data_IF_940222632600
#
_entry.id   IF_940222632600
#
_cell.length_a   1.000
_cell.length_b   1.000
_cell.length_c   1.000
_cell.angle_alpha   90.00
_cell.angle_beta   90.00
_cell.angle_gamma   90.00
#
_symmetry.space_group_name_H-M   'P 1'
#
loop_
_entity.id
_entity.type
_entity.pdbx_description
1 polymer ?
#
# COMPACT_ATOMS: atom_id res chain seq x y z
N UNK A 1 -27.66 61.64 -48.47
CA UNK A 1 -26.95 60.42 -46.93
C UNK A 1 -25.72 60.92 -46.36
N UNK A 2 -26.54 61.57 -45.39
CA UNK A 2 -25.19 61.85 -43.94
C UNK A 2 -24.48 61.04 -42.99
N UNK A 3 -23.71 61.52 -42.73
CA UNK A 3 -22.81 60.50 -41.85
C UNK A 3 -23.16 61.72 -40.64
N UNK A 4 -23.14 60.91 -39.81
CA UNK A 4 -22.92 60.83 -37.99
C UNK A 4 -23.02 60.30 -36.89
N UNK A 5 -22.81 59.89 -36.27
CA UNK A 5 -21.54 60.35 -34.94
C UNK A 5 -21.46 59.48 -33.68
N UNK A 6 -20.36 59.47 -32.93
CA UNK A 6 -19.58 58.65 -31.99
C UNK A 6 -20.80 58.84 -30.62
N UNK A 7 -20.82 57.84 -30.20
CA UNK A 7 -21.12 57.73 -29.04
C UNK A 7 -20.21 56.96 -27.57
N UNK A 8 -19.39 57.36 -27.19
CA UNK A 8 -18.46 56.37 -25.84
C UNK A 8 -19.80 56.10 -25.03
N UNK A 9 -19.56 54.73 -24.33
CA UNK A 9 -20.37 54.76 -23.18
C UNK A 9 -19.76 53.95 -22.52
N UNK A 10 -18.71 53.61 -21.12
CA UNK A 10 -17.90 53.39 -19.61
C UNK A 10 -17.74 51.79 -19.93
N UNK A 11 -16.64 51.70 -19.60
CA UNK A 11 -16.00 50.30 -18.85
C UNK A 11 -16.38 49.88 -17.54
N UNK A 12 -17.49 49.21 -17.25
CA UNK A 12 -17.88 48.98 -15.87
C UNK A 12 -16.72 47.72 -15.44
N UNK A 13 -16.10 48.41 -14.71
CA UNK A 13 -15.37 46.89 -14.05
C UNK A 13 -15.55 46.23 -12.70
N UNK A 14 -15.86 45.16 -12.54
CA UNK A 14 -16.31 44.59 -11.44
C UNK A 14 -14.72 43.57 -10.83
N UNK A 15 -14.86 44.03 -10.09
CA UNK A 15 -13.34 43.22 -8.90
C UNK A 15 -14.25 41.96 -8.27
N UNK A 16 -13.83 40.84 -8.17
CA UNK A 16 -14.11 40.02 -7.38
C UNK A 16 -13.87 40.29 -5.87
N UNK A 17 -14.38 40.70 -4.91
CA UNK A 17 -14.44 40.37 -3.36
C UNK A 17 -13.88 39.01 -3.21
N UNK A 18 -13.28 39.43 -2.36
CA UNK A 18 -11.96 38.35 -1.58
C UNK A 18 -13.04 37.77 -0.31
N UNK A 19 -13.47 36.80 0.22
CA UNK A 19 -13.70 36.12 1.51
C UNK A 19 -12.12 35.61 2.23
N UNK A 20 -12.21 35.97 3.04
CA UNK A 20 -10.74 35.68 3.97
C UNK A 20 -10.67 34.51 4.62
N UNK A 21 -9.77 33.85 4.91
CA UNK A 21 -9.46 32.46 5.61
C UNK A 21 -9.43 32.04 6.96
N UNK A 22 -9.83 30.91 7.60
CA UNK A 22 -10.11 30.50 8.89
C UNK A 22 -8.62 30.30 9.41
N UNK A 23 -8.64 30.90 10.17
CA UNK A 23 -7.28 30.78 11.58
C UNK A 23 -7.37 29.61 11.83
N UNK A 24 -6.15 29.05 12.73
CA UNK A 24 -6.06 28.09 13.46
C UNK A 24 -5.55 28.52 14.74
N UNK A 25 -6.29 27.46 15.74
CA UNK A 25 -6.16 28.03 17.02
C UNK A 25 -5.46 27.34 17.39
N UNK A 26 -4.49 27.64 18.24
CA UNK A 26 -3.59 27.52 19.23
C UNK A 26 -3.98 27.12 20.32
N UNK A 27 -3.71 25.93 20.87
CA UNK A 27 -4.12 25.21 22.16
C UNK A 27 -3.04 24.45 22.72
N UNK A 28 -1.77 24.91 23.56
CA UNK A 28 -0.27 24.41 24.11
C UNK A 28 -1.04 23.39 25.62
N UNK A 29 -0.99 22.27 25.08
CA UNK A 29 -0.80 21.56 26.60
C UNK A 29 -0.12 20.35 26.48
N UNK A 30 1.38 20.62 27.45
CA UNK A 30 2.53 19.60 27.56
C UNK A 30 1.72 18.71 28.12
N UNK A 31 2.36 17.40 27.70
CA UNK A 31 2.41 16.22 28.64
C UNK A 31 3.64 16.21 29.90
N UNK A 32 3.48 16.14 30.87
CA UNK A 32 3.84 15.42 31.87
C UNK A 32 4.72 14.25 32.10
N UNK A 33 6.13 13.99 32.18
CA UNK A 33 6.69 12.86 31.62
C UNK A 33 5.83 11.73 33.27
N UNK A 34 5.24 11.09 33.41
CA UNK A 34 5.36 9.89 34.55
C UNK A 34 5.53 8.44 33.91
N UNK A 35 6.77 7.96 34.54
CA UNK A 35 7.31 6.84 34.34
C UNK A 35 6.06 5.60 34.47
N UNK A 36 5.34 4.95 33.57
CA UNK A 36 5.20 3.41 33.92
C UNK A 36 5.34 2.32 32.66
N UNK A 37 6.37 1.49 33.65
CA UNK A 37 7.06 0.34 32.16
C UNK A 37 5.80 -0.18 32.68
N UNK A 38 4.79 -0.75 31.66
CA UNK A 38 4.06 -1.26 31.49
C UNK A 38 4.83 -2.35 29.91
N UNK A 39 4.95 -3.28 29.53
CA UNK A 39 4.87 -4.21 28.31
C UNK A 39 3.37 -3.97 27.07
N UNK A 40 3.66 -2.93 26.75
CA UNK A 40 2.57 -2.57 25.41
C UNK A 40 2.77 -3.71 24.33
N UNK A 41 1.73 -5.13 24.90
CA UNK A 41 1.24 -5.94 23.24
C UNK A 41 0.96 -5.06 22.63
N UNK A 42 0.99 -5.13 21.79
CA UNK A 42 0.45 -4.36 20.26
C UNK A 42 -0.91 -4.61 20.42
N UNK A 43 -1.94 -3.50 20.50
CA UNK A 43 -3.12 -3.69 19.98
C UNK A 43 -3.63 -3.82 18.55
N UNK A 44 -2.97 -4.84 18.10
CA UNK A 44 -3.64 -4.83 16.63
C UNK A 44 -5.07 -4.71 16.44
N UNK A 45 -5.47 -4.30 15.58
CA UNK A 45 -7.52 -4.35 15.04
C UNK A 45 -7.62 -5.68 14.92
N UNK A 46 -8.52 -5.48 15.82
CA UNK A 46 -9.57 -7.11 15.46
C UNK A 46 -9.65 -7.78 13.82
N UNK A 47 -9.35 -6.95 13.13
CA UNK A 47 -9.06 -7.38 11.54
C UNK A 47 -8.07 -8.02 11.54
N UNK A 48 -6.93 -8.21 12.06
CA UNK A 48 -5.31 -8.81 11.78
C UNK A 48 -5.79 -10.13 12.05
N UNK A 49 -6.62 -10.84 12.88
CA UNK A 49 -7.27 -12.19 12.74
C UNK A 49 -7.74 -13.10 12.02
N UNK A 50 -8.79 -12.20 11.03
CA UNK A 50 -8.74 -12.80 9.99
C UNK A 50 -7.87 -13.05 8.82
N UNK A 51 -7.24 -11.97 8.57
CA UNK A 51 -5.34 -12.24 7.53
C UNK A 51 -5.34 -13.58 8.03
N UNK A 52 -4.15 -13.37 9.35
CA UNK A 52 -3.91 -14.68 10.14
C UNK A 52 -4.68 -15.86 10.34
N UNK A 53 -6.13 -15.77 9.67
CA UNK A 53 -6.82 -17.48 9.55
C UNK A 53 -6.52 -17.82 7.95
N UNK A 54 -6.55 -16.86 6.94
CA UNK A 54 -6.69 -16.71 5.69
C UNK A 54 -4.95 -17.22 5.32
N UNK A 55 -4.00 -16.75 5.68
CA UNK A 55 -2.66 -17.46 6.07
C UNK A 55 -2.05 -18.97 6.53
N UNK A 56 -2.82 -19.14 7.34
CA UNK A 56 -3.00 -20.89 7.49
C UNK A 56 -2.95 -21.70 6.83
N UNK A 57 -3.68 -21.17 5.60
CA UNK A 57 -4.24 -22.08 4.29
C UNK A 57 -3.39 -22.67 3.61
N UNK A 58 -2.74 -23.01 3.39
CA UNK A 58 -1.61 -23.87 2.51
C UNK A 58 -0.83 -25.36 3.70
N UNK A 59 -1.69 -26.39 3.70
CA UNK A 59 -1.51 -27.79 3.15
C UNK A 59 -1.97 -28.45 3.16
N UNK A 60 -3.24 -28.56 2.33
CA UNK A 60 -3.97 -29.70 2.20
C UNK A 60 -3.60 -30.38 1.20
N UNK A 61 -2.78 -31.50 1.54
CA UNK A 61 -2.41 -32.77 0.56
C UNK A 61 -3.32 -33.60 -0.05
N UNK A 62 -4.09 -33.28 -1.08
CA UNK A 62 -4.38 -34.01 -1.52
C UNK A 62 -3.93 -35.38 -1.42
N UNK A 63 -4.53 -36.39 -0.22
CA UNK A 63 -4.23 -37.97 -0.70
C UNK A 63 -5.21 -38.58 -0.31
N UNK A 64 -5.64 -39.27 -0.68
CA UNK A 64 -6.65 -40.80 -0.42
C UNK A 64 -6.80 -41.78 0.62
N UNK A 65 -7.66 -41.70 1.64
CA UNK A 65 -7.54 -43.13 2.76
C UNK A 65 -7.14 -44.08 2.36
N UNK A 66 -5.99 -44.90 2.55
CA UNK A 66 -5.98 -45.72 2.76
C UNK A 66 -4.67 -46.40 3.99
N UNK A 67 -5.34 -47.08 4.88
CA UNK A 67 -4.82 -47.95 6.00
C UNK A 67 -3.17 -48.30 6.33
N UNK A 68 -3.22 -48.20 7.89
CA UNK A 68 -2.52 -48.78 8.69
C UNK A 68 -0.73 -49.63 7.99
N UNK A 69 0.32 -48.94 8.66
CA UNK A 69 1.04 -50.32 9.84
C UNK A 69 2.16 -49.32 10.13
N UNK A 70 2.81 -49.88 11.75
CA UNK A 70 3.77 -49.08 12.40
C UNK A 70 4.69 -49.78 11.94
N UNK A 71 5.65 -49.01 11.69
CA UNK A 71 7.68 -49.17 11.87
C UNK A 71 8.00 -47.79 12.56
N UNK A 72 8.67 -48.01 13.80
CA UNK A 72 9.77 -47.38 14.50
C UNK A 72 10.79 -46.73 13.61
N UNK A 73 10.41 -45.34 13.42
CA UNK A 73 11.77 -44.40 12.73
C UNK A 73 12.25 -43.49 13.81
N UNK A 74 13.24 -43.28 14.44
CA UNK A 74 14.36 -42.13 14.39
C UNK A 74 14.09 -40.86 14.35
N UNK A 75 13.17 -40.27 16.05
CA UNK A 75 13.35 -38.89 15.91
C UNK A 75 14.20 -37.72 15.32
N UNK A 76 14.56 -37.54 14.44
CA UNK A 76 15.05 -36.21 14.21
C UNK A 76 13.97 -35.14 14.50
N UNK A 77 14.67 -34.10 15.17
CA UNK A 77 13.92 -32.73 15.36
C UNK A 77 13.06 -32.09 14.77
N UNK A 78 11.87 -32.07 14.25
CA UNK A 78 11.12 -31.36 13.78
C UNK A 78 11.71 -29.96 13.27
N UNK A 79 11.55 -29.44 12.12
CA UNK A 79 12.04 -28.08 11.50
C UNK A 79 11.32 -27.35 12.40
N UNK A 80 12.54 -26.04 12.82
CA UNK A 80 12.54 -25.12 13.35
C UNK A 80 11.10 -24.14 12.49
N UNK A 81 9.75 -23.86 13.70
CA UNK A 81 8.46 -23.43 13.41
C UNK A 81 9.12 -21.73 12.54
N UNK A 82 8.77 -21.56 11.51
CA UNK A 82 8.29 -20.64 10.66
C UNK A 82 8.42 -19.12 12.46
N UNK A 83 9.38 -18.22 12.06
CA UNK A 83 10.00 -17.42 12.75
C UNK A 83 8.05 -16.45 12.98
N UNK A 84 7.38 -16.53 14.17
CA UNK A 84 6.53 -15.75 14.77
C UNK A 84 6.52 -13.84 14.79
N UNK A 85 7.08 -13.43 13.57
CA UNK A 85 7.57 -12.32 13.59
C UNK A 85 6.10 -11.42 12.88
N UNK A 86 5.60 -10.70 13.36
CA UNK A 86 4.93 -9.71 12.89
C UNK A 86 5.19 -8.34 12.81
N UNK A 87 4.62 -7.69 11.60
CA UNK A 87 4.91 -5.85 11.42
C UNK A 87 3.38 -5.58 11.27
N UNK A 88 3.26 -4.35 12.39
CA UNK A 88 2.28 -3.67 12.02
C UNK A 88 2.55 -3.02 10.97
N UNK A 89 1.41 -2.94 9.81
CA UNK A 89 1.01 -2.57 8.47
C UNK A 89 -0.35 -1.84 8.37
N UNK A 90 -0.50 -0.39 8.23
CA UNK A 90 -1.94 0.05 7.84
C UNK A 90 -1.96 -0.32 6.73
N UNK A 91 -2.98 -1.23 6.95
CA UNK A 91 -4.20 -1.52 5.67
C UNK A 91 -5.37 -0.77 5.42
N UNK A 92 -5.86 -0.44 4.71
CA UNK A 92 -7.46 0.33 4.50
C UNK A 92 -7.97 -0.88 3.62
N UNK A 93 -9.27 -1.54 3.51
CA UNK A 93 -9.42 -2.51 2.85
C UNK A 93 -10.44 -1.80 2.24
N UNK A 94 -10.57 -0.53 1.63
CA UNK A 94 -11.40 -0.43 0.61
C UNK A 94 -10.44 0.67 -0.37
N UNK A 95 -9.26 1.05 0.32
CA UNK A 95 -8.15 1.78 -0.64
C UNK A 95 -7.60 0.06 -0.83
N UNK A 96 -7.35 -0.74 -0.55
CA UNK A 96 -6.61 -2.10 -0.76
C UNK A 96 -7.57 -2.97 -1.62
N UNK A 97 -8.70 -2.57 -1.95
CA UNK A 97 -9.45 -3.04 -3.46
C UNK A 97 -9.87 -2.14 -4.46
N UNK A 98 -9.59 -0.57 -4.12
CA UNK A 98 -10.08 0.24 -4.74
C UNK A 98 -11.37 0.10 -4.68
N UNK A 99 -12.31 0.19 -3.69
CA UNK A 99 -13.33 0.45 -3.67
C UNK A 99 -13.96 1.50 -2.81
N UNK A 100 -15.08 2.24 -3.26
CA UNK A 100 -15.88 2.80 -2.25
C UNK A 100 -16.62 2.53 -1.01
N UNK A 101 -16.68 3.62 -0.05
CA UNK A 101 -17.33 3.32 1.17
C UNK A 101 -19.22 3.27 0.75
N UNK A 102 -19.30 3.56 -0.09
CA UNK A 102 -20.92 3.53 -0.50
C UNK A 102 -21.03 2.02 -1.61
N UNK A 103 -20.64 1.70 -2.24
CA UNK A 103 -20.00 0.32 -3.12
C UNK A 103 -21.02 -0.87 -2.29
N UNK A 104 -22.11 -1.75 -2.73
CA UNK A 104 -22.91 -2.35 -2.70
C UNK A 104 -21.78 -3.30 -1.84
N UNK A 105 -21.89 -4.79 -1.81
CA UNK A 105 -21.56 -6.25 -1.49
C UNK A 105 -21.25 -6.55 -2.89
N UNK A 106 -21.99 -7.22 -3.85
CA UNK A 106 -21.61 -6.74 -4.94
C UNK A 106 -20.56 -6.41 -5.79
N UNK A 107 -20.75 -4.62 -5.53
CA UNK A 107 -19.47 -3.86 -5.88
C UNK A 107 -18.32 -4.14 -5.41
N UNK A 108 -17.99 -4.46 -4.34
CA UNK A 108 -17.19 -5.35 -3.49
C UNK A 108 -16.56 -6.13 -4.27
N UNK A 109 -17.21 -7.13 -4.46
CA UNK A 109 -16.61 -8.24 -5.16
C UNK A 109 -16.11 -8.26 -6.61
N UNK A 110 -16.94 -7.40 -7.38
CA UNK A 110 -16.36 -6.92 -8.81
C UNK A 110 -15.04 -6.04 -8.90
N UNK A 111 -15.05 -5.28 -7.38
CA UNK A 111 -13.76 -3.84 -7.23
C UNK A 111 -12.29 -5.78 -7.06
N UNK A 112 -12.66 -6.38 -6.50
CA UNK A 112 -11.71 -7.64 -5.55
C UNK A 112 -11.44 -8.13 -7.32
N UNK A 113 -12.20 -8.29 -8.18
CA UNK A 113 -12.35 -9.33 -9.38
C UNK A 113 -11.05 -8.52 -10.53
N UNK A 114 -11.83 -7.34 -10.31
CA UNK A 114 -11.08 -6.32 -11.05
C UNK A 114 -9.47 -6.43 -10.63
N UNK A 115 -9.23 -6.17 -9.72
CA UNK A 115 -7.88 -6.08 -8.59
C UNK A 115 -7.27 -7.43 -8.87
N UNK A 116 -7.86 -8.42 -9.01
CA UNK A 116 -6.87 -10.00 -9.20
C UNK A 116 -6.83 -9.92 -10.64
N UNK A 117 -7.95 -9.74 -11.13
CA UNK A 117 -7.41 -9.49 -12.71
C UNK A 117 -6.55 -8.83 -13.50
N UNK A 118 -5.92 -8.09 -12.78
CA UNK A 118 -4.80 -7.20 -13.21
C UNK A 118 -3.51 -7.77 -12.33
N UNK A 119 -2.91 -8.81 -12.67
CA UNK A 119 -1.40 -8.84 -11.74
C UNK A 119 -0.50 -7.83 -11.98
N UNK A 120 0.27 -7.33 -11.15
CA UNK A 120 1.58 -6.62 -10.95
C UNK A 120 2.33 -7.31 -12.20
N UNK A 121 2.89 -6.11 -12.91
CA UNK A 121 3.63 -6.23 -14.53
C UNK A 121 4.77 -6.47 -13.92
N UNK A 122 5.58 -5.74 -12.55
CA UNK A 122 7.07 -6.50 -12.98
C UNK A 122 6.97 -7.57 -11.75
N UNK A 123 8.36 -8.38 -12.21
CA UNK A 123 8.75 -9.32 -11.27
C UNK A 123 8.46 -10.04 -10.78
N UNK A 124 7.61 -9.58 -9.41
CA UNK A 124 7.28 -10.09 -8.10
C UNK A 124 7.27 -11.39 -7.67
N UNK A 125 7.80 -12.00 -6.67
CA UNK A 125 7.92 -13.59 -6.41
C UNK A 125 6.88 -14.15 -6.73
N UNK A 126 6.09 -15.32 -6.85
CA UNK A 126 5.11 -16.27 -6.29
C UNK A 126 4.44 -16.03 -4.96
N UNK A 127 5.47 -16.17 -4.20
CA UNK A 127 4.99 -15.84 -2.43
C UNK A 127 4.65 -14.53 -2.23
N UNK A 128 4.95 -13.17 -2.58
CA UNK A 128 4.05 -11.79 -2.51
C UNK A 128 3.11 -11.86 -2.84
N UNK A 129 2.92 -12.42 -4.57
CA UNK A 129 1.71 -12.38 -5.33
C UNK A 129 0.63 -13.30 -4.47
N UNK A 130 1.13 -14.15 -3.66
CA UNK A 130 0.11 -15.09 -3.20
C UNK A 130 -0.21 -14.57 -1.79
N UNK A 131 0.79 -14.02 -0.82
CA UNK A 131 0.38 -13.04 0.15
C UNK A 131 -0.76 -11.75 -0.24
N UNK A 132 -0.35 -11.11 -1.71
CA UNK A 132 -1.22 -9.74 -1.93
C UNK A 132 -2.85 -10.60 -2.27
N UNK A 133 -3.03 -11.96 -2.81
CA UNK A 133 -4.23 -12.45 -3.17
C UNK A 133 -4.86 -12.59 -1.85
N UNK A 134 -4.56 -13.27 -0.71
CA UNK A 134 -4.93 -13.47 0.57
C UNK A 134 -5.18 -12.52 0.96
N UNK A 135 -4.31 -11.08 1.30
CA UNK A 135 -4.88 -10.06 1.59
C UNK A 135 -6.02 -9.31 1.11
N UNK A 136 -6.16 -8.85 -0.11
CA UNK A 136 -7.16 -8.83 -1.40
C UNK A 136 -8.42 -9.70 -0.62
N UNK A 137 -8.13 -10.67 -0.59
CA UNK A 137 -9.56 -11.78 -0.27
C UNK A 137 -9.87 -11.81 1.04
N UNK A 138 -9.37 -11.76 2.03
CA UNK A 138 -9.62 -10.68 3.48
C UNK A 138 -10.61 -9.74 3.40
N UNK A 139 -10.25 -8.41 2.22
CA UNK A 139 -10.43 -7.24 2.45
C UNK A 139 -11.54 -7.84 2.11
N UNK A 140 -12.02 -8.14 0.87
CA UNK A 140 -13.11 -8.51 -0.09
C UNK A 140 -14.72 -9.18 1.01
N UNK A 141 -14.00 -10.18 1.70
CA UNK A 141 -14.85 -11.12 2.92
C UNK A 141 -15.38 -9.94 3.97
N UNK A 142 -14.57 -9.23 4.48
CA UNK A 142 -14.87 -8.35 5.20
C UNK A 142 -16.26 -7.43 5.19
N UNK A 143 -15.20 -6.52 3.79
CA UNK A 143 -16.73 -5.49 3.29
C UNK A 143 -17.84 -6.38 2.51
N UNK A 144 -17.62 -7.50 2.05
CA UNK A 144 -18.98 -7.75 1.41
C UNK A 144 -19.66 -8.69 2.10
N UNK A 145 -19.59 -8.68 3.53
CA UNK A 145 -20.37 -9.27 4.81
C UNK A 145 -20.69 -8.02 5.34
N UNK A 146 -22.34 -7.67 5.61
CA UNK A 146 -22.96 -6.34 5.54
C UNK A 146 -22.58 -6.61 7.31
N UNK A 147 -22.69 -7.37 8.14
CA UNK A 147 -22.25 -7.40 10.02
C UNK A 147 -20.84 -6.59 10.10
N UNK A 148 -19.54 -7.94 8.99
CA UNK A 148 -18.27 -7.23 9.24
C UNK A 148 -17.67 -5.94 9.00
N UNK A 149 -18.61 -5.78 7.67
CA UNK A 149 -18.33 -4.46 7.11
C UNK A 149 -18.78 -3.00 8.11
N UNK A 150 -20.24 -3.25 8.57
CA UNK A 150 -20.84 -2.19 9.71
C UNK A 150 -19.61 -2.32 11.05
N UNK A 151 -18.85 -3.16 11.56
CA UNK A 151 -17.96 -3.28 12.28
C UNK A 151 -16.87 -2.50 12.00
N UNK A 152 -16.30 -2.74 10.53
CA UNK A 152 -15.40 -2.22 9.97
C UNK A 152 -15.66 -0.60 9.74
N UNK A 153 -16.96 -0.71 9.53
CA UNK A 153 -16.44 1.02 9.42
C UNK A 153 -16.78 2.13 10.47
N UNK A 154 -17.41 1.21 11.98
CA UNK A 154 -17.37 1.93 13.33
C UNK A 154 -16.06 1.82 13.72
N UNK A 155 -15.13 1.19 13.97
CA UNK A 155 -14.21 1.32 13.61
C UNK A 155 -13.21 2.24 13.10
N UNK A 156 -13.55 2.38 12.03
CA UNK A 156 -12.72 3.57 11.26
C UNK A 156 -13.30 4.69 11.96
N UNK A 157 -14.33 4.66 12.30
CA UNK A 157 -14.98 6.10 12.51
C UNK A 157 -14.53 6.22 13.79
N UNK A 158 -14.13 5.52 15.21
CA UNK A 158 -13.80 5.88 16.55
C UNK A 158 -12.21 5.68 16.07
N UNK A 159 -11.49 5.11 15.87
CA UNK A 159 -9.80 5.22 15.60
C UNK A 159 -9.61 4.40 14.26
N UNK A 160 -9.64 5.61 13.20
CA UNK A 160 -9.08 4.79 12.03
C UNK A 160 -7.52 4.15 11.96
N UNK A 161 -6.49 4.88 12.59
CA UNK A 161 -5.46 4.80 12.67
C UNK A 161 -4.87 3.01 12.94
N UNK A 162 -5.72 2.73 14.42
CA UNK A 162 -6.04 1.57 14.83
C UNK A 162 -6.60 0.68 14.44
N UNK A 163 -7.84 1.50 13.18
CA UNK A 163 -8.61 0.04 13.13
C UNK A 163 -7.94 -0.51 11.48
N UNK A 164 -7.31 0.41 11.03
CA UNK A 164 -6.40 -0.03 9.40
C UNK A 164 -5.05 -0.94 9.55
N UNK A 165 -4.71 -0.54 10.96
CA UNK A 165 -3.41 -1.57 11.68
C UNK A 165 -3.14 -3.09 11.42
N UNK A 166 -2.76 -3.40 10.81
CA UNK A 166 -2.90 -5.44 10.50
C UNK A 166 -1.38 -5.51 11.02
N UNK A 167 -1.68 -6.93 11.45
CA UNK A 167 -0.57 -7.83 11.99
C UNK A 167 -0.09 -8.51 10.70
N UNK A 168 0.75 -8.44 10.30
CA UNK A 168 1.46 -8.83 8.91
C UNK A 168 2.14 -9.97 9.37
N UNK A 169 2.39 -11.21 8.92
CA UNK A 169 3.07 -12.04 9.08
C UNK A 169 4.79 -11.94 8.53
N UNK A 170 5.71 -12.06 8.76
CA UNK A 170 6.85 -11.70 8.32
C UNK A 170 7.11 -12.37 6.66
N UNK A 171 6.61 -13.25 6.59
CA UNK A 171 6.79 -14.00 5.22
C UNK A 171 6.16 -12.88 4.40
N UNK A 172 4.88 -12.54 4.33
CA UNK A 172 3.33 -12.04 3.98
C UNK A 172 3.98 -10.06 3.47
N UNK A 173 4.70 -9.08 4.38
CA UNK A 173 5.31 -8.52 4.27
C UNK A 173 5.44 -7.86 2.89
N UNK A 174 5.96 -8.64 1.95
CA UNK A 174 6.30 -8.26 0.58
C UNK A 174 5.10 -8.07 -0.42
N UNK A 175 3.95 -8.66 -0.33
CA UNK A 175 2.93 -8.97 -0.31
C UNK A 175 1.85 -7.69 -0.40
N UNK A 176 1.94 -7.54 1.08
CA UNK A 176 1.51 -6.35 1.74
C UNK A 176 2.22 -4.89 1.64
N UNK A 177 3.01 -5.34 1.30
CA UNK A 177 3.25 -3.37 0.51
C UNK A 177 2.96 -2.91 -1.04
N UNK A 178 3.11 -4.60 -1.71
CA UNK A 178 2.69 -4.52 -2.78
C UNK A 178 0.84 -3.77 -3.30
N UNK A 179 0.23 -4.50 -2.09
CA UNK A 179 -1.02 -3.85 -1.78
C UNK A 179 -1.14 -2.64 -1.71
N UNK A 180 -0.42 -2.07 -0.77
CA UNK A 180 0.07 -1.05 -0.33
C UNK A 180 0.40 0.14 -1.78
N UNK A 181 1.34 -0.48 -2.36
CA UNK A 181 1.83 0.54 -3.46
C UNK A 181 0.57 0.65 -4.68
N UNK A 182 -0.13 -0.62 -4.43
CA UNK A 182 -1.42 -0.47 -6.20
C UNK A 182 -2.39 0.51 -5.04
N UNK A 183 -2.39 0.70 -4.16
CA UNK A 183 -3.78 1.47 -2.96
C UNK A 183 -3.09 3.31 -3.49
N UNK A 184 -2.40 3.30 -3.73
CA UNK A 184 -1.30 4.26 -3.51
C UNK A 184 -0.09 5.07 -2.62
N UNK A 185 -0.75 4.39 -1.70
CA UNK A 185 -0.11 4.46 -0.21
C UNK A 185 1.23 4.56 -0.29
N UNK A 186 2.15 5.56 -1.11
CA UNK A 186 3.58 5.21 -1.65
C UNK A 186 4.36 6.24 -0.31
N UNK A 187 4.41 6.80 -0.14
CA UNK A 187 5.22 7.26 1.35
C UNK A 187 5.04 5.84 2.77
N UNK A 188 4.05 5.60 3.08
CA UNK A 188 3.92 4.30 3.73
C UNK A 188 4.82 3.09 3.14
N UNK A 189 4.38 3.32 2.03
CA UNK A 189 5.93 1.71 0.97
C UNK A 189 7.30 2.10 1.53
N UNK A 190 7.82 3.03 1.26
CA UNK A 190 8.89 4.15 1.17
C UNK A 190 9.43 3.90 2.69
N UNK A 191 8.78 4.52 3.69
CA UNK A 191 8.85 4.39 4.91
C UNK A 191 9.27 2.88 5.57
N UNK A 192 8.08 1.78 5.38
CA UNK A 192 8.28 0.23 5.63
C UNK A 192 9.58 -0.13 5.66
N UNK A 193 9.34 0.08 3.90
CA UNK A 193 10.67 -0.56 2.90
C UNK A 193 12.23 0.00 3.56
N UNK A 194 12.31 1.41 3.69
CA UNK A 194 13.45 1.97 4.48
C UNK A 194 13.61 1.28 5.77
N UNK A 195 12.76 0.76 6.60
CA UNK A 195 12.97 -0.07 7.51
C UNK A 195 13.52 -1.20 7.58
N UNK A 196 13.04 -1.88 6.37
CA UNK A 196 13.47 -3.41 5.97
C UNK A 196 14.67 -3.37 5.61
N UNK A 197 15.26 -2.86 4.55
CA UNK A 197 16.52 -2.38 3.95
C UNK A 197 17.79 -2.03 5.01
N UNK A 198 17.43 -2.07 6.22
CA UNK A 198 18.37 -1.69 7.33
C UNK A 198 18.74 -3.51 7.72
N UNK A 199 18.07 -4.38 7.65
CA UNK A 199 17.45 -5.41 7.90
C UNK A 199 18.39 -6.57 7.00
N UNK A 200 18.94 -7.31 7.20
CA UNK A 200 19.63 -8.77 6.45
C UNK A 200 18.19 -9.45 5.92
N UNK A 201 17.96 -9.24 4.90
CA UNK A 201 16.63 -9.82 4.24
C UNK A 201 16.93 -10.98 3.37
N UNK A 202 16.33 -11.93 3.38
CA UNK A 202 16.38 -13.15 2.34
C UNK A 202 16.37 -12.33 0.98
N UNK A 203 16.79 -12.92 -0.24
CA UNK A 203 17.05 -12.79 -1.57
C UNK A 203 15.38 -12.03 -2.10
N UNK A 204 14.46 -12.98 -2.37
CA UNK A 204 13.55 -12.82 -2.97
C UNK A 204 12.88 -11.69 -2.56
N UNK A 205 12.50 -12.00 -1.13
CA UNK A 205 12.21 -11.08 -0.32
C UNK A 205 12.65 -9.38 -0.40
N UNK A 206 13.76 -9.37 -0.60
CA UNK A 206 14.41 -7.67 -0.50
C UNK A 206 14.03 -7.85 -2.19
N UNK A 207 13.79 -8.38 -2.84
CA UNK A 207 14.08 -7.92 -4.39
C UNK A 207 11.93 -7.40 -4.52
N UNK A 208 11.01 -8.07 -3.92
CA UNK A 208 10.16 -7.45 -3.52
C UNK A 208 9.47 -6.32 -3.28
N UNK A 209 10.65 -6.24 -2.05
CA UNK A 209 10.77 -4.63 -1.31
C UNK A 209 10.79 -3.92 -2.02
N UNK A 210 11.72 -3.89 -2.71
CA UNK A 210 13.07 -2.89 -4.06
C UNK A 210 11.99 -2.75 -4.60
N UNK A 211 11.30 -3.38 -5.60
CA UNK A 211 10.75 -3.34 -6.47
C UNK A 211 9.03 -2.37 -5.90
N UNK A 212 8.55 -2.94 -4.37
CA UNK A 212 7.76 -2.39 -4.47
C UNK A 212 7.76 -0.35 -4.02
N UNK A 213 8.66 -0.57 -3.68
CA UNK A 213 9.33 0.57 -3.18
C UNK A 213 9.76 1.57 -4.28
N UNK A 214 10.58 1.24 -5.29
CA UNK A 214 10.98 1.60 -7.11
C UNK A 214 9.27 2.25 -7.84
N UNK A 215 8.18 1.17 -8.13
CA UNK A 215 6.89 1.76 -7.98
C UNK A 215 6.40 2.81 -7.34
N UNK A 216 6.53 2.75 -5.92
CA UNK A 216 6.00 4.05 -5.14
C UNK A 216 7.02 5.30 -5.62
N UNK A 217 8.36 5.39 -5.81
CA UNK A 217 8.90 6.77 -6.51
C UNK A 217 8.69 6.66 -7.81
N UNK A 218 8.17 5.77 -8.92
CA UNK A 218 7.49 6.19 -10.22
C UNK A 218 6.05 6.97 -9.73
N UNK A 219 5.16 5.86 -8.54
CA UNK A 219 3.85 6.53 -9.16
C UNK A 219 4.20 8.21 -8.53
N UNK A 220 4.58 8.62 -7.15
CA UNK A 220 5.54 9.69 -6.92
C UNK A 220 5.97 11.01 -8.24
N UNK A 221 6.55 10.28 -9.05
CA UNK A 221 7.02 11.08 -10.29
C UNK A 221 6.41 11.70 -10.83
N UNK A 222 5.00 10.51 -11.58
CA UNK A 222 4.22 10.61 -12.12
C UNK A 222 2.63 12.07 -11.75
N UNK A 223 2.61 11.77 -10.60
CA UNK A 223 1.65 12.77 -9.87
C UNK A 223 2.36 14.27 -9.62
N UNK A 224 4.13 14.25 -9.48
CA UNK A 224 4.78 15.30 -9.21
C UNK A 224 4.62 16.29 -10.86
N UNK A 225 4.71 15.05 -11.99
CA UNK A 225 4.97 15.88 -13.05
C UNK A 225 3.38 16.16 -13.88
N UNK A 226 2.39 15.67 -13.12
CA UNK A 226 0.85 15.95 -13.34
C UNK A 226 0.37 17.33 -12.64
N UNK A 227 1.06 17.56 -11.85
CA UNK A 227 0.93 18.99 -11.33
C UNK A 227 0.78 20.06 -12.59
N UNK A 228 0.16 21.63 -11.66
CA UNK A 228 0.01 22.34 -12.56
C UNK A 228 0.47 23.86 -11.89
N UNK A 229 1.22 24.16 -12.15
CA UNK A 229 2.12 23.30 -13.25
C UNK A 229 2.80 22.44 -13.12
N UNK A 230 3.56 21.62 -13.88
CA UNK A 230 4.36 20.25 -13.38
C UNK A 230 5.76 20.60 -12.90
N UNK A 231 6.04 19.79 -11.89
CA UNK A 231 7.36 19.49 -11.35
C UNK A 231 8.39 18.69 -11.94
N UNK A 232 8.61 18.93 -12.98
CA UNK A 232 9.61 17.92 -13.74
C UNK A 232 10.80 17.58 -12.71
N UNK A 233 11.46 18.87 -12.07
CA UNK A 233 12.43 18.60 -11.11
C UNK A 233 12.15 17.55 -10.29
N UNK A 234 11.61 17.65 -9.17
CA UNK A 234 11.39 16.80 -8.25
C UNK A 234 10.37 15.30 -8.63
N UNK A 235 9.83 15.34 -10.03
CA UNK A 235 9.63 14.03 -10.87
C UNK A 235 10.92 13.75 -11.16
N UNK A 236 12.09 14.26 -12.13
CA UNK A 236 13.15 13.42 -12.33
C UNK A 236 14.13 12.53 -11.13
N UNK A 237 13.61 13.51 -9.93
CA UNK A 237 14.02 12.99 -8.66
C UNK A 237 13.81 12.02 -8.36
N UNK A 238 12.40 11.54 -8.54
CA UNK A 238 11.89 10.67 -7.93
C UNK A 238 12.69 9.14 -8.68
N UNK A 239 12.57 9.65 -10.13
CA UNK A 239 12.77 8.46 -10.87
C UNK A 239 14.23 7.65 -10.63
N UNK A 240 15.18 9.19 -10.24
CA UNK A 240 16.23 8.79 -10.45
C UNK A 240 17.13 8.38 -9.02
N UNK A 241 15.77 8.19 -8.38
CA UNK A 241 16.21 7.35 -6.64
C UNK A 241 15.48 6.29 -7.31
N UNK A 242 14.39 5.66 -7.65
CA UNK A 242 14.25 4.22 -8.42
C UNK A 242 14.97 3.62 -8.75
N UNK A 243 15.77 4.23 -9.86
CA UNK A 243 16.44 3.51 -10.84
C UNK A 243 17.90 3.39 -10.13
N UNK A 244 18.34 4.04 -9.15
CA UNK A 244 19.24 4.10 -7.88
C UNK A 244 19.22 2.56 -7.00
N UNK A 245 17.63 2.38 -6.61
CA UNK A 245 17.67 1.61 -6.04
C UNK A 245 16.95 0.35 -5.94
N UNK A 246 17.06 0.16 -7.62
CA UNK A 246 17.11 -1.13 -8.51
C UNK A 246 18.10 -1.54 -8.98
N UNK A 247 19.09 -0.95 -8.99
CA UNK A 247 20.68 -1.14 -9.39
C UNK A 247 21.13 -1.39 -7.82
N UNK A 248 21.17 -0.52 -6.92
CA UNK A 248 22.03 -1.07 -5.55
C UNK A 248 21.86 -1.88 -4.70
N UNK A 249 20.21 -2.35 -4.53
CA UNK A 249 19.41 -2.77 -3.59
C UNK A 249 18.56 -4.00 -4.41
N UNK A 250 18.33 -4.01 -6.21
CA UNK A 250 18.31 -5.03 -6.38
C UNK A 250 19.33 -5.91 -6.77
N UNK A 251 19.18 -7.17 -7.18
CA UNK A 251 19.67 -7.98 -7.54
C UNK A 251 20.32 -7.89 -9.00
N UNK A 252 21.50 -8.43 -9.37
CA UNK A 252 21.33 -8.43 -10.98
C UNK A 252 20.60 -8.41 -12.02
N UNK A 253 20.11 -7.22 -13.03
CA UNK A 253 18.43 -7.40 -13.77
C UNK A 253 17.57 -6.94 -12.91
N UNK A 254 17.43 -6.83 -11.84
CA UNK A 254 15.40 -6.82 -11.26
C UNK A 254 14.92 -6.07 -12.04
N UNK A 255 14.17 -6.42 -12.57
CA UNK A 255 12.88 -5.58 -13.16
C UNK A 255 13.39 -4.42 -14.85
N UNK A 256 14.03 -5.22 -15.79
CA UNK A 256 14.89 -4.45 -16.63
C UNK A 256 13.96 -3.67 -17.41
N UNK A 257 12.66 -4.21 -17.85
CA UNK A 257 11.43 -3.08 -18.14
C UNK A 257 11.01 -1.87 -17.52
N UNK A 258 11.26 -1.93 -16.31
CA UNK A 258 11.17 -1.09 -15.31
C UNK A 258 12.27 0.11 -15.30
N UNK A 259 13.29 -0.46 -15.69
CA UNK A 259 14.71 0.64 -15.66
C UNK A 259 14.38 1.21 -16.65
N UNK A 260 14.69 0.28 -18.08
CA UNK A 260 13.93 1.15 -18.96
C UNK A 260 13.71 2.20 -19.21
N UNK A 261 12.30 1.69 -18.96
CA UNK A 261 10.73 3.06 -19.00
C UNK A 261 11.49 4.04 -18.32
N UNK A 262 12.05 3.65 -17.04
CA UNK A 262 12.64 5.19 -16.13
C UNK A 262 13.79 5.84 -16.96
N UNK A 263 14.87 5.10 -17.74
CA UNK A 263 15.72 5.82 -18.27
C UNK A 263 14.82 6.93 -19.83
N UNK A 264 14.04 6.25 -20.58
CA UNK A 264 13.67 6.56 -21.33
C UNK A 264 12.62 8.00 -20.97
N UNK A 265 11.79 8.34 -19.63
CA UNK A 265 11.38 9.22 -19.27
C UNK A 265 12.38 10.05 -19.17
N UNK A 266 13.41 9.83 -18.28
CA UNK A 266 14.61 10.56 -17.62
C UNK A 266 15.01 11.26 -18.57
N UNK A 267 15.39 10.82 -20.05
CA UNK A 267 16.32 11.22 -21.11
C UNK A 267 14.97 12.08 -22.09
N UNK A 268 13.88 11.79 -21.92
CA UNK A 268 12.94 12.78 -22.37
C UNK A 268 12.23 14.11 -21.86
N UNK A 269 12.74 14.15 -20.44
CA UNK A 269 12.54 15.33 -19.48
C UNK A 269 13.68 15.64 -19.10
N UNK A 270 14.81 15.48 -19.62
CA UNK A 270 15.83 16.52 -19.66
C UNK A 270 16.31 18.06 -20.71
N UNK A 271 15.37 19.22 -20.55
CA UNK A 271 15.16 19.87 -21.96
C UNK A 271 15.54 21.06 -21.02
#
# INVERSE_FOLDING_TARGET
MQMQALGHIDFGLRSPLLVPAPQPRTSSKRPSISKLNTTTVSSASKWAHRLLADFQFTTADNSSLSSSSNTTVTLTPPPPTPTNRHVSIPIDFYQALGAETHFLGDGIRRAYEARISKPPQYGFSPDALISRRQILQAACETLANASSRREYNQGLADDHADTILTEVPWDKVPGALLVLQEAGETEVVLRIGESLLRERLPKSFKQDVVLAMALAYVDISRDAMAFNPPDYIGGCEMLERALKLLQEEGASSLAPDLQAQIDETLETTSF
#
